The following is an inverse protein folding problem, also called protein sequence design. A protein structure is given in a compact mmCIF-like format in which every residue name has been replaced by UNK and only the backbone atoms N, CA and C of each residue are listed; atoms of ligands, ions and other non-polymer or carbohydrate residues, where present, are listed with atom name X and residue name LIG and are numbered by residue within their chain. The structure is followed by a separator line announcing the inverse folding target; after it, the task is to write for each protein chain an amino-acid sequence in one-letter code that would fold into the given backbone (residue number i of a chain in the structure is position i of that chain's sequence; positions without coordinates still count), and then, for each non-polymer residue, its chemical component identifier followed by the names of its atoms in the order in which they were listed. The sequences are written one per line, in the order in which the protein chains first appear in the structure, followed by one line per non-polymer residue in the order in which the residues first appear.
data_IF_542306628736
#
_entry.id   IF_542306628736
#
_cell.length_a   1.000
_cell.length_b   1.000
_cell.length_c   1.000
_cell.angle_alpha   90.00
_cell.angle_beta   90.00
_cell.angle_gamma   90.00
#
_symmetry.space_group_name_H-M   'P 1'
#
loop_
_entity.id
_entity.type
_entity.pdbx_description
1 polymer ?
#
# COMPACT_ATOMS: atom_id res chain seq x y z
N UNK A 1 -10.07 -31.74 12.97
CA UNK A 1 -9.56 -31.62 11.71
C UNK A 1 -8.62 -30.17 12.60
N UNK A 2 -7.84 -29.75 12.44
CA UNK A 2 -7.16 -28.89 13.25
C UNK A 2 -7.52 -27.32 12.53
N UNK A 3 -7.66 -25.96 13.11
CA UNK A 3 -8.54 -24.91 12.20
C UNK A 3 -7.46 -24.76 11.09
N UNK A 4 -6.15 -24.70 11.33
CA UNK A 4 -5.00 -24.77 10.90
C UNK A 4 -4.90 -25.57 9.25
N UNK A 5 -4.86 -26.51 10.23
CA UNK A 5 -4.92 -27.80 8.61
C UNK A 5 -6.08 -27.83 7.38
N UNK A 6 -7.48 -26.73 8.00
CA UNK A 6 -8.62 -26.72 7.13
C UNK A 6 -8.46 -25.09 6.03
N UNK A 7 -7.24 -24.31 6.92
CA UNK A 7 -6.84 -23.30 6.41
C UNK A 7 -5.61 -23.41 5.36
N UNK A 8 -4.52 -23.96 5.68
CA UNK A 8 -3.60 -24.62 5.17
C UNK A 8 -3.87 -25.36 3.78
N UNK A 9 -5.10 -27.11 3.96
CA UNK A 9 -5.91 -27.42 2.53
C UNK A 9 -6.47 -26.53 1.59
N UNK A 10 -6.87 -25.07 2.10
CA UNK A 10 -7.91 -24.32 1.61
C UNK A 10 -6.65 -23.41 0.36
N UNK A 11 -6.08 -23.08 1.07
CA UNK A 11 -4.97 -22.56 0.21
C UNK A 11 -4.00 -23.60 -0.64
N UNK A 12 -3.85 -24.55 -0.28
CA UNK A 12 -3.29 -25.33 -1.07
C UNK A 12 -4.50 -25.61 -2.36
N UNK A 13 -5.42 -25.80 -2.77
CA UNK A 13 -6.92 -25.81 -3.41
C UNK A 13 -6.46 -24.84 -3.78
N UNK A 14 -6.78 -23.38 -3.56
CA UNK A 14 -6.27 -22.41 -4.41
C UNK A 14 -5.21 -22.22 -5.29
N UNK A 15 -4.06 -22.52 -4.96
CA UNK A 15 -2.26 -22.76 -5.52
C UNK A 15 -2.70 -23.80 -6.91
N UNK A 16 -3.79 -24.74 -6.38
CA UNK A 16 -3.87 -25.63 -7.36
C UNK A 16 -4.73 -25.87 -8.43
N UNK A 17 -5.90 -24.98 -8.30
CA UNK A 17 -6.44 -24.30 -9.39
C UNK A 17 -5.65 -23.20 -10.32
N UNK A 18 -4.89 -22.63 -10.01
CA UNK A 18 -3.94 -21.77 -10.29
C UNK A 18 -3.14 -22.03 -11.12
N UNK A 19 -2.27 -23.03 -10.67
CA UNK A 19 -1.16 -24.35 -11.58
C UNK A 19 -2.35 -24.99 -12.58
N UNK A 20 -3.29 -25.52 -12.31
CA UNK A 20 -4.41 -26.34 -13.27
C UNK A 20 -4.48 -25.17 -14.37
N UNK A 21 -4.80 -24.26 -14.27
CA UNK A 21 -5.51 -23.06 -15.20
C UNK A 21 -4.28 -22.56 -16.21
N UNK A 22 -3.10 -22.42 -15.42
CA UNK A 22 -2.08 -21.76 -16.30
C UNK A 22 -1.38 -23.14 -17.04
N UNK A 23 -1.53 -24.63 -16.30
CA UNK A 23 -1.08 -25.33 -17.21
C UNK A 23 -1.89 -25.89 -18.72
N UNK A 24 -3.44 -25.64 -18.20
CA UNK A 24 -4.48 -25.65 -19.22
C UNK A 24 -3.89 -24.54 -20.25
N UNK A 25 -3.47 -23.25 -19.94
CA UNK A 25 -3.64 -21.98 -21.01
C UNK A 25 -2.66 -22.50 -22.00
N UNK A 26 -1.70 -22.96 -21.11
CA UNK A 26 -0.20 -23.14 -22.10
C UNK A 26 -0.48 -24.28 -23.02
N UNK A 27 -0.79 -25.45 -22.30
CA UNK A 27 -1.28 -26.52 -23.61
C UNK A 27 -2.10 -25.86 -24.62
N UNK A 28 -3.25 -25.04 -24.42
CA UNK A 28 -4.53 -24.78 -25.51
C UNK A 28 -3.08 -23.75 -26.57
N UNK A 29 -2.35 -22.73 -25.57
CA UNK A 29 -1.61 -22.35 -26.83
C UNK A 29 -0.61 -22.68 -27.74
N UNK A 30 0.04 -24.02 -26.57
CA UNK A 30 1.13 -24.66 -27.39
C UNK A 30 0.14 -25.60 -28.59
N UNK A 31 -1.03 -26.54 -28.26
CA UNK A 31 -1.49 -26.55 -29.20
C UNK A 31 -2.25 -26.02 -30.73
N UNK A 32 -2.87 -24.83 -30.23
CA UNK A 32 -3.38 -23.95 -31.42
C UNK A 32 -1.63 -23.33 -32.77
N UNK A 33 -0.77 -23.57 -31.64
CA UNK A 33 0.51 -23.32 -32.44
C UNK A 33 1.39 -24.63 -33.54
N UNK A 34 -0.06 -25.77 -33.11
CA UNK A 34 0.84 -26.73 -33.72
C UNK A 34 0.36 -27.42 -34.75
N UNK A 35 -1.07 -27.66 -35.54
CA UNK A 35 -1.51 -27.87 -36.42
C UNK A 35 -2.75 -27.09 -37.64
N UNK A 36 -2.35 -27.32 -38.87
CA UNK A 36 -3.19 -27.28 -40.05
C UNK A 36 -3.85 -28.77 -40.09
N UNK A 37 -5.19 -28.91 -39.61
CA UNK A 37 -6.22 -29.96 -39.79
C UNK A 37 -7.67 -29.19 -40.04
N UNK A 38 -8.13 -29.80 -40.35
CA UNK A 38 -9.96 -29.29 -40.64
C UNK A 38 -10.82 -30.30 -39.45
N UNK A 39 -10.24 -31.72 -39.65
CA UNK A 39 -11.00 -32.58 -38.78
C UNK A 39 -10.66 -32.63 -37.67
N UNK A 40 -9.74 -32.10 -37.02
CA UNK A 40 -8.83 -32.18 -35.36
C UNK A 40 -9.85 -30.74 -34.97
N UNK A 41 -9.89 -29.77 -35.90
CA UNK A 41 -10.74 -28.42 -35.31
C UNK A 41 -11.86 -28.49 -35.11
N UNK A 42 -12.96 -29.22 -35.36
CA UNK A 42 -14.04 -29.47 -34.92
C UNK A 42 -14.27 -30.20 -33.79
N UNK A 43 -13.87 -31.51 -33.52
CA UNK A 43 -13.02 -32.36 -32.59
C UNK A 43 -12.93 -31.18 -31.39
N UNK A 44 -11.91 -30.23 -31.79
CA UNK A 44 -11.23 -29.77 -30.53
C UNK A 44 -12.09 -28.43 -30.29
N UNK A 45 -13.17 -28.04 -30.96
CA UNK A 45 -13.94 -26.97 -31.06
C UNK A 45 -15.00 -27.87 -30.20
N UNK A 46 -15.54 -29.26 -30.16
CA UNK A 46 -16.64 -29.48 -28.87
C UNK A 46 -15.96 -29.39 -27.71
N UNK A 47 -14.68 -29.99 -27.80
CA UNK A 47 -13.72 -30.26 -26.39
C UNK A 47 -13.69 -29.24 -25.29
N UNK A 48 -13.09 -27.83 -26.62
CA UNK A 48 -13.32 -26.79 -26.06
C UNK A 48 -14.77 -26.26 -25.33
N UNK A 49 -15.67 -26.21 -26.18
CA UNK A 49 -17.19 -25.72 -25.92
C UNK A 49 -17.24 -27.11 -24.43
N UNK A 50 -17.37 -27.92 -24.29
CA UNK A 50 -17.49 -28.32 -23.18
C UNK A 50 -16.20 -28.14 -21.90
N UNK A 51 -15.47 -27.66 -22.23
CA UNK A 51 -14.53 -27.40 -21.30
C UNK A 51 -15.21 -26.24 -20.95
N UNK A 52 -15.58 -24.77 -21.34
CA UNK A 52 -15.89 -24.16 -21.18
C UNK A 52 -17.33 -24.25 -20.44
N UNK A 53 -18.22 -25.47 -20.93
CA UNK A 53 -19.26 -25.29 -19.55
C UNK A 53 -18.56 -26.09 -18.20
N UNK A 54 -17.77 -26.67 -18.64
CA UNK A 54 -17.13 -27.34 -17.11
C UNK A 54 -16.38 -26.21 -16.48
N UNK A 55 -16.21 -25.00 -17.39
CA UNK A 55 -15.57 -23.55 -16.66
C UNK A 55 -16.80 -22.72 -15.85
N UNK A 56 -17.63 -22.44 -16.84
CA UNK A 56 -18.91 -21.77 -16.35
C UNK A 56 -19.34 -22.19 -15.28
N UNK A 57 -19.74 -23.58 -14.98
CA UNK A 57 -20.40 -24.35 -14.05
C UNK A 57 -19.45 -24.50 -12.81
N UNK A 58 -18.50 -24.53 -12.58
CA UNK A 58 -17.29 -24.21 -11.58
C UNK A 58 -17.06 -23.32 -11.44
N UNK A 59 -17.18 -21.87 -12.15
CA UNK A 59 -17.24 -20.34 -12.23
C UNK A 59 -18.42 -20.29 -10.96
N UNK A 60 -19.78 -20.98 -11.52
CA UNK A 60 -20.50 -20.35 -10.76
C UNK A 60 -20.99 -21.08 -9.85
N UNK A 61 -20.44 -22.32 -9.40
CA UNK A 61 -20.15 -23.13 -7.86
C UNK A 61 -19.24 -22.26 -6.67
N UNK A 62 -17.75 -21.67 -7.07
CA UNK A 62 -16.95 -20.82 -6.74
C UNK A 62 -17.83 -19.58 -6.16
N UNK A 63 -18.47 -18.85 -7.02
CA UNK A 63 -19.46 -17.96 -6.68
C UNK A 63 -20.25 -18.02 -5.65
N UNK A 64 -21.00 -19.34 -6.03
CA UNK A 64 -22.39 -19.65 -4.30
C UNK A 64 -21.25 -20.26 -3.06
N UNK A 65 -20.07 -20.53 -3.58
CA UNK A 65 -19.34 -21.07 -2.52
C UNK A 65 -19.05 -19.46 -1.66
N UNK A 66 -17.90 -18.26 -2.57
CA UNK A 66 -17.74 -17.29 -2.27
C UNK A 66 -19.00 -16.57 -1.44
N UNK A 67 -19.92 -16.34 -1.70
CA UNK A 67 -21.56 -16.17 -1.55
C UNK A 67 -21.82 -16.59 0.14
N UNK A 68 -21.37 -17.95 -0.12
CA UNK A 68 -22.12 -19.01 0.90
C UNK A 68 -21.26 -18.40 2.12
N UNK A 69 -20.03 -18.21 1.98
CA UNK A 69 -18.50 -17.68 2.94
C UNK A 69 -19.01 -16.29 3.40
N UNK A 70 -19.21 -15.58 2.49
CA UNK A 70 -19.28 -13.77 3.28
C UNK A 70 -20.47 -13.77 3.78
N UNK A 71 -21.83 -14.86 3.26
CA UNK A 71 -22.83 -14.89 4.66
C UNK A 71 -22.28 -15.26 5.75
N UNK A 72 -22.03 -16.69 5.57
CA UNK A 72 -21.27 -17.28 7.37
C UNK A 72 -20.13 -16.33 7.64
N UNK A 73 -19.69 -15.65 7.01
CA UNK A 73 -18.66 -14.50 8.07
C UNK A 73 -19.52 -13.05 9.00
N UNK A 74 -20.97 -13.05 7.80
CA UNK A 74 -22.03 -11.97 8.53
C UNK A 74 -22.74 -12.66 9.65
N UNK A 75 -23.08 -13.24 9.82
CA UNK A 75 -23.68 -14.06 10.66
C UNK A 75 -22.98 -14.72 11.79
N UNK A 76 -21.39 -15.20 11.50
CA UNK A 76 -20.41 -15.10 12.55
C UNK A 76 -20.17 -13.61 13.48
N UNK A 77 -20.53 -12.36 12.70
CA UNK A 77 -20.16 -12.12 13.22
C UNK A 77 -21.69 -10.77 13.90
N UNK A 78 -22.70 -11.54 14.33
CA UNK A 78 -24.03 -10.99 14.51
C UNK A 78 -23.80 -11.87 16.04
N UNK A 79 -23.62 -13.19 16.53
CA UNK A 79 -24.01 -13.48 17.68
C UNK A 79 -23.35 -13.63 18.67
N UNK A 80 -22.47 -12.44 18.96
CA UNK A 80 -22.17 -12.25 20.18
C UNK A 80 -21.64 -11.10 20.50
N UNK A 81 -21.51 -10.54 21.97
CA UNK A 81 -21.50 -8.92 22.64
C UNK A 81 -19.83 -8.98 21.86
N UNK A 82 -19.33 -9.63 21.86
CA UNK A 82 -17.81 -10.01 21.70
C UNK A 82 -17.41 -9.53 20.13
N UNK A 83 -18.81 -9.69 19.58
CA UNK A 83 -18.18 -9.66 17.42
C UNK A 83 -18.37 -8.31 17.29
N UNK A 84 -18.72 -6.98 18.10
CA UNK A 84 -18.72 -5.89 17.60
C UNK A 84 -17.62 -5.17 18.05
N UNK A 85 -16.50 -5.68 19.01
CA UNK A 85 -15.40 -5.53 20.12
C UNK A 85 -14.28 -5.68 18.40
N UNK A 86 -14.35 -7.18 18.48
CA UNK A 86 -13.32 -7.95 17.46
C UNK A 86 -13.75 -7.02 16.00
N UNK A 87 -15.12 -6.50 15.25
CA UNK A 87 -15.55 -6.37 14.35
C UNK A 87 -14.31 -4.52 14.24
N UNK A 88 -14.65 -3.54 14.89
CA UNK A 88 -14.21 -2.31 15.69
C UNK A 88 -12.66 -2.42 15.45
N UNK A 89 -11.87 -3.38 15.94
CA UNK A 89 -10.51 -3.52 16.22
C UNK A 89 -9.91 -4.03 14.73
N UNK A 90 -10.80 -4.84 13.97
CA UNK A 90 -10.70 -4.82 12.87
C UNK A 90 -10.53 -3.89 11.98
N UNK A 91 -11.71 -2.81 11.67
CA UNK A 91 -11.82 -1.50 11.34
C UNK A 91 -10.85 -0.84 11.61
N UNK A 92 -10.45 -0.45 12.86
CA UNK A 92 -9.31 0.49 13.55
C UNK A 92 -7.97 -0.17 12.76
N UNK A 93 -7.78 -1.28 12.52
CA UNK A 93 -6.12 -1.31 11.96
C UNK A 93 -6.22 -1.15 10.35
N UNK A 94 -7.52 -1.65 9.80
CA UNK A 94 -7.94 -1.66 8.60
C UNK A 94 -7.18 0.09 7.95
N UNK A 95 -7.79 0.70 8.84
CA UNK A 95 -7.95 2.24 8.66
C UNK A 95 -6.52 2.91 8.83
N UNK A 96 -5.91 2.29 10.05
CA UNK A 96 -4.52 2.94 10.34
C UNK A 96 -3.58 2.51 9.19
N UNK A 97 -3.79 1.13 8.45
CA UNK A 97 -2.91 0.53 7.44
C UNK A 97 -3.36 1.65 6.29
N UNK A 98 -4.48 1.84 5.95
CA UNK A 98 -4.86 2.71 5.15
C UNK A 98 -4.13 3.73 4.99
N UNK A 99 -3.92 4.65 6.54
CA UNK A 99 -3.47 5.75 7.04
C UNK A 99 -1.57 6.10 6.60
N UNK A 100 -1.50 4.60 6.57
CA UNK A 100 -0.46 4.37 6.25
C UNK A 100 0.71 4.24 4.58
N UNK A 101 -0.39 3.43 4.27
CA UNK A 101 -0.13 3.45 2.78
C UNK A 101 -0.14 4.67 2.30
N UNK A 102 -1.40 5.56 2.69
CA UNK A 102 -1.45 6.68 1.91
C UNK A 102 -0.46 7.60 2.41
N UNK A 103 -0.04 7.78 3.31
CA UNK A 103 1.47 8.40 3.60
C UNK A 103 2.39 8.17 2.65
N UNK A 104 2.59 7.10 2.29
CA UNK A 104 3.81 6.46 1.62
C UNK A 104 3.46 6.55 -0.14
N UNK A 105 2.38 6.43 -0.29
CA UNK A 105 1.98 6.13 -1.99
C UNK A 105 0.90 6.92 -2.58
N UNK A 106 0.45 7.73 -1.94
CA UNK A 106 -0.88 9.02 -2.51
C UNK A 106 -0.01 10.12 -3.19
N UNK A 107 -1.02 10.82 -3.99
CA UNK A 107 -0.89 12.18 -4.15
C UNK A 107 -1.34 13.14 -3.10
N UNK A 108 -2.09 12.71 -2.23
CA UNK A 108 -2.37 13.16 -1.31
C UNK A 108 -2.69 12.95 -0.22
N UNK A 109 -2.52 12.65 1.24
CA UNK A 109 -3.30 12.21 2.26
C UNK A 109 -4.18 11.83 2.58
N UNK A 110 -4.84 10.57 2.71
CA UNK A 110 -6.08 9.97 3.38
C UNK A 110 -6.08 10.28 4.54
N UNK A 111 -6.81 11.31 4.99
CA UNK A 111 -7.32 11.39 6.74
C UNK A 111 -8.00 10.83 7.20
N UNK A 112 -7.85 9.28 8.01
CA UNK A 112 -9.09 8.54 8.49
C UNK A 112 -9.29 8.81 10.17
N UNK A 113 -8.26 9.76 10.53
CA UNK A 113 -8.64 10.37 12.36
C UNK A 113 -10.03 10.51 12.57
N UNK A 114 -11.01 11.13 11.71
CA UNK A 114 -12.47 11.24 12.37
C UNK A 114 -13.63 9.79 12.05
N UNK A 115 -13.11 8.77 11.63
CA UNK A 115 -13.40 7.99 11.43
C UNK A 115 -12.50 6.68 12.63
N UNK A 116 -11.40 7.36 12.71
CA UNK A 116 -11.02 6.68 13.86
C UNK A 116 -11.31 6.65 15.36
N UNK A 117 -11.35 8.07 15.52
CA UNK A 117 -11.27 9.06 16.64
C UNK A 117 -12.77 7.90 17.32
N UNK A 118 -13.74 7.66 16.88
CA UNK A 118 -15.24 7.21 17.77
C UNK A 118 -14.91 5.98 17.84
N UNK A 119 -14.14 5.00 16.94
CA UNK A 119 -13.63 3.57 17.47
C UNK A 119 -12.44 3.47 18.34
N UNK A 120 -11.64 4.69 18.96
CA UNK A 120 -10.87 4.69 19.85
C UNK A 120 -11.00 4.23 21.25
N UNK A 121 -12.14 5.38 21.48
CA UNK A 121 -12.99 5.49 22.84
C UNK A 121 -13.48 4.61 23.51
N UNK A 122 -13.41 3.75 22.58
CA UNK A 122 -13.64 2.17 22.91
C UNK A 122 -12.99 1.27 23.88
N UNK A 123 -11.82 1.61 23.76
CA UNK A 123 -10.18 0.95 23.73
C UNK A 123 -9.97 1.57 25.28
N UNK A 124 -10.18 2.18 25.55
CA UNK A 124 -10.10 3.25 26.74
C UNK A 124 -8.09 3.17 26.96
N UNK A 125 -7.59 3.41 25.51
CA UNK A 125 -5.91 2.80 25.58
C UNK A 125 -5.29 4.53 25.19
N UNK A 126 -4.62 5.27 26.68
CA UNK A 126 -3.87 6.30 26.60
C UNK A 126 -2.89 7.00 25.34
N UNK A 127 -2.19 5.87 25.02
CA UNK A 127 -1.05 6.47 23.98
C UNK A 127 -1.99 6.23 22.92
N UNK A 128 -2.85 5.38 22.42
CA UNK A 128 -3.71 5.33 21.68
C UNK A 128 -4.59 7.08 21.09
N UNK A 129 -4.98 7.45 22.26
CA UNK A 129 -5.95 8.60 22.42
C UNK A 129 -4.82 9.56 22.10
N UNK A 130 -3.50 9.31 22.68
CA UNK A 130 -2.37 10.95 22.36
C UNK A 130 -2.56 10.72 21.03
N UNK A 131 -1.64 9.41 20.83
CA UNK A 131 -1.40 9.30 19.15
C UNK A 131 -2.13 10.35 18.30
N UNK A 132 -3.24 10.35 18.25
CA UNK A 132 -4.67 10.77 17.70
C UNK A 132 -4.43 11.73 17.71
N UNK A 133 -4.26 12.12 18.86
CA UNK A 133 -4.48 13.23 19.10
C UNK A 133 -3.66 14.73 18.54
N UNK A 134 -2.24 13.94 18.33
CA UNK A 134 -1.06 14.62 17.61
C UNK A 134 -1.44 14.49 16.46
N UNK A 135 -2.07 13.48 15.35
CA UNK A 135 -2.25 13.71 14.31
C UNK A 135 -3.08 14.28 14.13
N UNK A 136 -4.35 15.03 14.92
CA UNK A 136 -5.48 15.89 14.60
C UNK A 136 -4.88 17.12 14.83
N UNK A 137 -3.57 17.45 15.67
CA UNK A 137 -2.82 18.90 15.78
C UNK A 137 -2.09 19.57 14.24
N UNK A 138 -1.74 18.42 13.42
CA UNK A 138 -1.38 18.42 12.32
C UNK A 138 -1.91 19.25 11.51
N UNK A 139 -1.78 20.15 10.75
CA UNK A 139 -2.50 21.29 9.75
C UNK A 139 -2.45 20.50 8.50
N UNK A 140 -1.33 20.21 8.37
CA UNK A 140 -0.94 19.75 7.06
C UNK A 140 -0.28 18.74 7.05
N UNK A 141 -0.74 17.32 6.45
CA UNK A 141 0.14 16.22 6.22
C UNK A 141 0.79 15.73 4.76
N UNK A 142 2.11 16.03 4.65
CA UNK A 142 2.41 15.81 3.14
C UNK A 142 2.91 14.26 2.97
N UNK A 143 2.74 13.64 1.85
CA UNK A 143 3.29 12.48 1.49
C UNK A 143 4.32 12.17 1.11
N UNK A 144 4.79 11.02 1.30
CA UNK A 144 6.57 10.87 0.66
C UNK A 144 6.45 11.32 -0.65
N UNK A 145 5.35 11.30 -1.63
CA UNK A 145 4.97 11.50 -3.19
C UNK A 145 5.85 12.82 -3.27
N UNK A 146 4.72 13.79 -1.87
CA UNK A 146 4.81 15.56 -2.08
C UNK A 146 5.80 15.92 -1.68
N UNK A 147 6.66 15.15 -0.77
CA UNK A 147 7.93 15.54 0.47
C UNK A 147 9.18 15.38 -1.13
N UNK A 148 9.22 14.44 -1.73
CA UNK A 148 9.92 13.82 -3.04
C UNK A 148 9.73 15.36 -4.27
N UNK A 149 8.78 15.73 -4.21
CA UNK A 149 8.39 16.42 -5.90
C UNK A 149 8.86 18.10 -4.54
N UNK A 150 8.77 18.27 -3.81
CA UNK A 150 9.11 19.77 -3.31
C UNK A 150 10.13 19.41 -2.72
N UNK A 151 11.38 18.82 -2.70
CA UNK A 151 12.77 18.56 -2.48
C UNK A 151 13.33 18.70 -4.16
N UNK A 152 12.69 18.24 -5.20
CA UNK A 152 13.43 18.37 -6.47
C UNK A 152 12.86 19.87 -6.78
N UNK A 153 11.78 20.80 -6.62
CA UNK A 153 11.00 22.00 -6.80
C UNK A 153 13.00 22.45 -6.11
N UNK A 154 13.02 22.14 -4.89
CA UNK A 154 13.84 23.52 -4.07
C UNK A 154 15.55 23.20 -4.74
N UNK A 155 15.77 21.84 -5.26
CA UNK A 155 17.05 21.72 -6.01
C UNK A 155 16.82 22.70 -7.16
N UNK A 156 15.98 22.81 -7.70
CA UNK A 156 15.76 24.03 -9.25
C UNK A 156 16.06 25.08 -8.64
N UNK A 157 15.51 25.40 -7.30
CA UNK A 157 15.25 26.92 -6.97
C UNK A 157 17.02 27.46 -7.03
N UNK A 158 17.76 26.29 -5.97
CA UNK A 158 19.13 26.33 -5.75
C UNK A 158 19.85 26.48 -7.37
N UNK A 159 19.62 25.45 -7.82
CA UNK A 159 20.09 25.67 -9.28
C UNK A 159 20.35 26.85 -9.89
N UNK A 160 18.96 27.32 -10.11
CA UNK A 160 18.90 28.80 -10.52
C UNK A 160 19.00 29.91 -10.06
N UNK A 161 19.38 29.76 -8.39
CA UNK A 161 19.65 30.79 -8.21
C UNK A 161 21.54 30.67 -8.12
N UNK A 162 22.16 30.01 -7.88
CA UNK A 162 23.95 29.45 -8.56
C UNK A 162 23.62 29.52 -10.04
N UNK A 163 23.10 30.04 -11.09
CA UNK A 163 23.21 29.91 -12.44
C UNK A 163 23.37 31.70 -12.21
N UNK A 164 24.03 31.65 -13.38
CA UNK A 164 24.25 32.80 -14.76
C UNK A 164 23.27 33.11 -15.38
N UNK A 165 23.02 34.39 -15.82
CA UNK A 165 21.93 34.90 -16.63
C UNK A 165 21.43 33.87 -17.94
N UNK A 166 22.91 33.52 -18.64
CA UNK A 166 22.99 32.62 -19.71
C UNK A 166 22.36 31.49 -19.24
N UNK A 167 23.11 30.56 -18.23
CA UNK A 167 22.70 29.39 -17.91
C UNK A 167 20.90 29.36 -17.63
N UNK A 168 20.96 30.51 -16.74
CA UNK A 168 18.70 30.59 -16.30
C UNK A 168 18.43 30.29 -17.74
N UNK A 169 18.73 31.23 -18.66
CA UNK A 169 18.06 31.34 -20.20
C UNK A 169 18.12 29.95 -20.42
N UNK A 170 19.56 29.07 -20.69
CA UNK A 170 19.31 27.53 -21.01
C UNK A 170 18.22 26.41 -20.22
N UNK A 171 18.47 26.78 -19.01
CA UNK A 171 18.02 25.22 -18.19
C UNK A 171 16.72 25.44 -18.22
N UNK A 172 16.20 26.85 -18.65
CA UNK A 172 14.64 26.65 -18.49
C UNK A 172 14.66 25.83 -20.16
N UNK A 173 15.30 25.74 -20.88
CA UNK A 173 15.19 25.19 -22.31
C UNK A 173 15.36 23.55 -22.06
N UNK A 174 16.89 23.06 -20.89
CA UNK A 174 17.18 21.81 -21.12
C UNK A 174 17.04 21.55 -19.37
N UNK A 175 16.20 20.78 -18.97
CA UNK A 175 16.35 20.35 -17.96
C UNK A 175 16.98 18.87 -17.98
N UNK A 176 18.28 19.52 -17.81
CA UNK A 176 19.62 17.84 -17.88
C UNK A 176 19.21 17.35 -15.99
N UNK A 177 18.54 16.25 -15.69
CA UNK A 177 19.21 15.62 -14.66
C UNK A 177 19.93 15.03 -14.63
N UNK A 178 21.41 15.97 -13.87
CA UNK A 178 22.38 15.00 -12.92
C UNK A 178 21.92 13.92 -11.96
N UNK A 179 21.87 12.60 -12.52
CA UNK A 179 21.54 11.42 -11.85
C UNK A 179 22.66 11.55 -10.14
N UNK A 180 24.42 11.91 -10.65
CA UNK A 180 24.63 12.12 -9.62
C UNK A 180 25.05 13.29 -8.57
N UNK A 181 23.86 14.13 -8.60
CA UNK A 181 23.93 15.10 -7.97
C UNK A 181 23.52 14.52 -6.40
N UNK A 182 24.73 15.52 -5.42
CA UNK A 182 24.85 14.88 -3.88
C UNK A 182 23.35 15.43 -3.48
N UNK A 183 22.47 16.34 -3.73
CA UNK A 183 21.25 16.62 -3.22
C UNK A 183 20.57 15.17 -3.88
N UNK A 184 20.75 14.93 -4.40
CA UNK A 184 19.33 13.77 -4.92
C UNK A 184 19.78 12.56 -4.45
N UNK A 185 21.46 12.26 -4.28
CA UNK A 185 21.43 10.83 -3.78
C UNK A 185 21.50 11.05 -1.71
N UNK A 186 21.20 12.25 -1.04
CA UNK A 186 20.64 12.62 -0.48
C UNK A 186 19.34 12.21 -0.05
N UNK A 187 18.40 12.56 -0.69
CA UNK A 187 17.04 12.43 -0.99
C UNK A 187 17.12 10.87 -1.01
N UNK A 188 17.87 10.18 -1.65
CA UNK A 188 17.66 8.41 -1.78
C UNK A 188 17.93 7.87 -0.42
N UNK A 189 18.60 8.43 0.07
CA UNK A 189 18.93 7.87 1.41
C UNK A 189 17.96 8.02 2.50
N UNK A 190 17.51 9.57 2.71
CA UNK A 190 16.25 9.65 3.03
C UNK A 190 14.99 8.73 3.10
N UNK A 191 14.86 8.95 1.90
CA UNK A 191 13.78 7.80 0.85
C UNK A 191 14.09 6.25 1.92
N UNK A 192 15.24 5.42 1.85
CA UNK A 192 15.79 4.57 2.17
C UNK A 192 15.53 4.18 3.42
N UNK A 193 16.04 5.49 4.33
CA UNK A 193 15.44 5.30 5.80
C UNK A 193 14.31 5.02 6.43
N UNK A 194 12.87 6.18 5.82
CA UNK A 194 12.19 6.01 5.87
C UNK A 194 11.57 4.87 5.58
N UNK A 195 11.44 4.17 4.28
CA UNK A 195 11.08 2.41 4.38
C UNK A 195 11.34 1.93 5.73
N UNK A 196 12.87 1.79 6.05
CA UNK A 196 13.24 1.34 7.52
C UNK A 196 13.29 1.35 8.54
N UNK A 197 12.14 2.88 8.58
CA UNK A 197 11.62 3.41 10.10
C UNK A 197 13.29 3.92 11.01
N UNK A 198 14.31 3.99 10.36
CA UNK A 198 15.28 4.81 10.75
C UNK A 198 15.25 6.24 10.52
N UNK A 199 14.60 6.87 12.04
CA UNK A 199 14.77 7.97 12.15
C UNK A 199 15.77 8.75 12.54
N UNK A 200 17.24 8.28 12.90
CA UNK A 200 18.45 8.87 13.42
C UNK A 200 19.40 8.57 12.49
N UNK A 201 19.12 8.00 11.12
CA UNK A 201 19.95 8.54 9.97
C UNK A 201 19.13 9.78 9.36
N UNK A 202 17.95 9.86 9.09
CA UNK A 202 16.90 10.88 8.47
C UNK A 202 17.68 12.01 9.25
N UNK A 203 18.03 12.12 10.40
CA UNK A 203 18.34 13.45 11.51
C UNK A 203 19.49 13.67 11.20
N UNK A 204 20.68 12.86 11.14
CA UNK A 204 21.96 13.20 10.68
C UNK A 204 21.76 13.52 9.32
N UNK A 205 21.00 13.14 8.02
CA UNK A 205 21.46 13.51 6.64
C UNK A 205 20.78 14.89 6.52
N UNK A 206 19.87 14.79 7.24
CA UNK A 206 18.98 16.42 7.75
C UNK A 206 20.33 17.13 8.13
N UNK A 207 20.67 17.23 9.35
CA UNK A 207 22.09 18.15 9.85
C UNK A 207 23.07 18.41 8.90
N UNK A 208 22.95 18.01 7.55
CA UNK A 208 23.76 18.28 7.03
C UNK A 208 23.19 19.17 5.50
N UNK A 209 21.88 19.06 5.51
CA UNK A 209 21.00 20.41 4.67
C UNK A 209 21.18 21.60 5.38
N UNK A 210 22.27 22.03 5.06
CA UNK A 210 22.08 23.25 5.78
C UNK A 210 21.95 24.54 4.37
N UNK A 211 21.64 24.89 3.38
CA UNK A 211 21.17 25.43 2.45
C UNK A 211 19.58 26.01 2.79
N UNK A 212 19.76 27.29 2.99
CA UNK A 212 18.14 27.80 3.95
C UNK A 212 17.02 27.62 3.00
N UNK A 213 16.70 27.41 2.07
CA UNK A 213 15.82 26.93 1.13
C UNK A 213 15.45 26.03 1.18
N UNK A 214 15.94 24.68 1.92
CA UNK A 214 15.19 23.72 2.86
C UNK A 214 14.36 23.64 3.87
N UNK A 215 14.83 24.95 4.69
CA UNK A 215 13.36 25.12 5.70
C UNK A 215 12.27 24.78 5.46
N UNK A 216 11.79 25.37 4.60
CA UNK A 216 10.14 25.31 4.36
C UNK A 216 10.04 23.41 4.43
N UNK A 217 10.55 22.84 3.24
CA UNK A 217 10.99 21.44 2.99
C UNK A 217 11.00 20.68 4.49
N UNK A 218 11.92 20.43 5.53
CA UNK A 218 11.94 20.16 6.53
C UNK A 218 11.08 20.58 7.53
N UNK A 219 10.11 21.63 7.49
CA UNK A 219 9.06 21.68 8.35
C UNK A 219 7.85 20.33 7.64
N UNK A 220 8.03 20.50 6.47
CA UNK A 220 6.85 19.38 5.77
C UNK A 220 7.68 17.84 5.95
N UNK A 221 8.48 17.55 6.21
CA UNK A 221 9.21 16.46 6.51
C UNK A 221 8.87 16.22 8.40
N UNK A 222 8.94 17.00 8.79
CA UNK A 222 9.28 17.35 10.62
C UNK A 222 7.66 16.68 10.51
N UNK A 223 6.90 17.03 9.81
CA UNK A 223 5.07 16.90 9.88
C UNK A 223 4.78 15.10 9.55
N UNK A 224 5.67 14.86 8.50
CA UNK A 224 5.32 13.88 8.05
C UNK A 224 5.94 12.40 8.88
N UNK A 225 7.27 13.16 9.59
CA UNK A 225 7.88 11.70 10.55
C UNK A 225 6.94 11.93 12.05
N UNK A 226 5.84 12.76 12.80
CA UNK A 226 5.25 13.06 13.67
C UNK A 226 4.38 11.90 13.14
N UNK A 227 3.71 12.21 11.88
CA UNK A 227 2.63 11.17 11.80
C UNK A 227 2.65 10.02 11.44
N UNK A 228 3.93 9.49 10.72
CA UNK A 228 4.64 8.09 10.79
C UNK A 228 4.53 7.24 12.00
N UNK A 229 5.31 8.27 12.59
CA UNK A 229 5.73 7.71 14.43
C UNK A 229 3.98 7.38 15.10
N UNK A 230 3.38 8.32 15.19
CA UNK A 230 1.82 8.76 15.55
C UNK A 230 1.24 7.15 14.96
N UNK A 231 0.97 7.17 13.74
CA UNK A 231 0.35 5.93 13.09
C UNK A 231 1.01 4.49 13.52
N UNK A 232 2.27 4.17 13.74
CA UNK A 232 3.43 3.14 13.88
C UNK A 232 2.87 3.09 15.82
N UNK A 233 2.77 3.76 16.60
CA UNK A 233 2.22 4.07 17.48
C UNK A 233 0.88 3.31 17.71
N UNK A 234 -0.07 3.51 17.21
CA UNK A 234 -1.34 3.49 16.91
C UNK A 234 -1.66 1.92 16.37
N UNK A 235 -0.49 1.52 15.49
CA UNK A 235 -0.65 0.11 14.69
C UNK A 235 -0.06 -0.93 15.96
N UNK A 236 0.88 -0.58 16.45
CA UNK A 236 1.60 -1.54 17.28
C UNK A 236 0.56 -1.46 18.63
N UNK A 237 0.19 -1.13 19.33
CA UNK A 237 -0.96 -1.09 20.25
C UNK A 237 -1.72 -1.46 19.88
N UNK A 238 -2.63 -1.47 19.08
CA UNK A 238 -3.83 -2.15 18.08
C UNK A 238 -3.36 -3.51 18.04
N UNK A 239 -2.20 -4.15 17.74
CA UNK A 239 -1.55 -5.24 17.68
C UNK A 239 -1.69 -6.20 19.14
N UNK A 240 -1.38 -5.23 20.26
CA UNK A 240 -1.65 -6.26 21.62
C UNK A 240 -3.06 -6.76 21.74
N UNK A 241 -4.05 -5.90 21.02
CA UNK A 241 -5.49 -6.38 21.40
C UNK A 241 -5.67 -7.44 20.59
N UNK A 242 -4.90 -8.42 19.56
CA UNK A 242 -5.32 -9.15 18.51
C UNK A 242 -4.17 -10.59 18.84
N UNK A 243 -3.58 -10.20 19.74
CA UNK A 243 -2.33 -11.24 20.58
C UNK A 243 -2.71 -12.06 21.45
#
# INVERSE_FOLDING_TARGET
MNDTQQKCIGWFLIVLLFVSYITINNIVFLKINQQESEDNIKVLTENIDELKMLLEVNQSRIEKKMFELKRNLHTQCEQGDGSSRHKNLAKLLLLVIKMKNSLLQEARFDNHINSIKPLISELDDPEIENAVSELESLKEINTLHELKLSFEKTIAVIDYNKSTFFKRIISNWIKVKDKNDPLRVKLAEIEESINDNDWQSIATTIGDLTHPEFKPWLSKLNGFIVASKNISIIYHHLLQYIS
#
